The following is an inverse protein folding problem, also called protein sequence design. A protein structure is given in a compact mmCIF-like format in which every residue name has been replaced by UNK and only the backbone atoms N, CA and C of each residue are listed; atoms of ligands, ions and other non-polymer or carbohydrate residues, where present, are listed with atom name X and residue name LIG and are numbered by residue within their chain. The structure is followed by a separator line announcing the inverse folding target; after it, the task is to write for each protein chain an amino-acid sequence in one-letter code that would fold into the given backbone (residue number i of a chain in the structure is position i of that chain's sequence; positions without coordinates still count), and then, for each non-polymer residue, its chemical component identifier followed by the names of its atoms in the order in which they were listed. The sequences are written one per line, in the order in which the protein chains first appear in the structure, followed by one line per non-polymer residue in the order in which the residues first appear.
data_IF_929695344913
#
_entry.id   IF_929695344913
#
_cell.length_a   1.000
_cell.length_b   1.000
_cell.length_c   1.000
_cell.angle_alpha   90.00
_cell.angle_beta   90.00
_cell.angle_gamma   90.00
#
_symmetry.space_group_name_H-M   'P 1'
#
loop_
_entity.id
_entity.type
_entity.pdbx_description
1 polymer ?
#
# COMPACT_ATOMS: atom_id res chain seq x y z
N UNK A 1 3.11 -12.00 16.05
CA UNK A 1 2.68 -12.80 16.40
C UNK A 1 2.80 -14.57 15.96
N UNK A 2 3.85 -15.22 17.06
CA UNK A 2 4.33 -16.43 16.23
C UNK A 2 3.51 -17.08 17.22
N UNK A 3 3.05 -18.23 16.35
CA UNK A 3 2.30 -19.76 17.39
C UNK A 3 3.37 -21.06 17.14
N UNK A 4 3.21 -21.80 18.09
CA UNK A 4 4.13 -23.29 17.97
C UNK A 4 3.34 -24.37 17.88
N UNK A 5 3.80 -25.95 17.63
CA UNK A 5 3.09 -27.24 18.24
C UNK A 5 3.41 -27.44 19.23
N UNK A 6 2.26 -28.15 20.25
CA UNK A 6 2.68 -28.68 21.11
C UNK A 6 2.45 -30.15 21.34
N UNK A 7 2.52 -30.64 21.98
CA UNK A 7 2.01 -32.16 22.59
C UNK A 7 1.63 -32.17 24.14
N UNK A 8 -0.07 -33.06 24.02
CA UNK A 8 -0.63 -33.18 25.10
C UNK A 8 -0.15 -34.61 25.80
N UNK A 9 -0.08 -33.78 27.44
CA UNK A 9 0.64 -35.07 27.88
C UNK A 9 0.25 -35.26 29.48
N UNK A 10 0.28 -35.95 30.15
CA UNK A 10 0.40 -36.33 32.06
C UNK A 10 1.46 -35.44 32.13
N UNK A 11 1.82 -35.75 34.02
CA UNK A 11 2.57 -35.18 34.37
C UNK A 11 3.97 -35.81 34.28
N UNK A 12 3.58 -37.15 34.17
CA UNK A 12 4.97 -38.20 34.05
C UNK A 12 5.18 -38.01 32.34
N UNK A 13 4.80 -36.66 31.49
CA UNK A 13 5.73 -36.56 30.30
C UNK A 13 5.36 -37.44 29.40
N UNK A 14 4.33 -38.18 29.56
CA UNK A 14 3.94 -39.59 28.49
C UNK A 14 2.78 -38.83 27.81
N UNK A 15 2.61 -38.98 26.41
CA UNK A 15 1.16 -38.35 25.63
C UNK A 15 0.25 -39.22 25.77
N UNK A 16 -0.54 -37.97 25.91
CA UNK A 16 -2.27 -38.30 26.01
C UNK A 16 -3.18 -37.95 24.66
N UNK A 17 -3.98 -38.52 24.65
CA UNK A 17 -4.97 -37.71 23.61
C UNK A 17 -5.51 -36.50 24.41
N UNK A 18 -5.44 -35.75 22.71
CA UNK A 18 -5.34 -36.01 21.51
C UNK A 18 -3.74 -36.21 20.79
N UNK A 19 -2.99 -36.19 21.59
CA UNK A 19 -1.50 -36.19 21.29
C UNK A 19 -0.87 -35.01 20.54
N UNK A 20 -0.62 -34.62 19.74
CA UNK A 20 0.70 -33.64 18.99
C UNK A 20 -0.55 -32.16 18.34
N UNK A 21 -0.93 -31.62 18.56
CA UNK A 21 -1.54 -30.05 18.21
C UNK A 21 -0.60 -29.36 17.04
N UNK A 22 -0.59 -29.95 15.71
CA UNK A 22 -0.21 -29.25 14.88
C UNK A 22 -0.91 -28.13 14.26
N UNK A 23 -1.88 -28.10 14.28
CA UNK A 23 -3.05 -27.28 13.26
C UNK A 23 -2.88 -27.58 11.81
N UNK A 24 -2.92 -28.88 11.49
CA UNK A 24 -2.88 -29.09 10.08
C UNK A 24 -3.79 -28.41 9.04
N UNK A 25 -4.57 -27.78 9.13
CA UNK A 25 -5.30 -26.48 8.20
C UNK A 25 -4.22 -24.94 8.48
N UNK A 26 -3.44 -25.22 9.41
CA UNK A 26 -2.46 -24.14 8.53
C UNK A 26 -1.61 -24.57 7.98
N UNK A 27 -2.01 -23.83 6.41
CA UNK A 27 -0.49 -23.90 5.36
C UNK A 27 -0.47 -22.31 5.00
N UNK A 28 1.11 -22.11 3.95
CA UNK A 28 1.16 -21.34 3.65
C UNK A 28 0.25 -20.60 2.88
N UNK A 29 -0.43 -21.40 1.90
CA UNK A 29 -0.78 -20.61 0.68
C UNK A 29 -2.49 -20.14 1.63
N UNK A 30 -2.53 -20.23 2.32
CA UNK A 30 -3.90 -19.76 3.13
C UNK A 30 -3.48 -18.22 4.07
N UNK A 31 -2.15 -17.79 3.90
CA UNK A 31 -2.23 -16.69 4.44
C UNK A 31 -2.31 -16.15 5.68
N UNK A 32 -2.71 -14.85 5.73
CA UNK A 32 -3.32 -14.15 6.64
C UNK A 32 -5.13 -14.87 6.87
N UNK A 33 -5.42 -15.68 6.28
CA UNK A 33 -6.52 -16.39 6.61
C UNK A 33 -6.61 -17.69 7.83
N UNK A 34 -5.03 -18.06 7.67
CA UNK A 34 -5.18 -19.27 8.66
C UNK A 34 -6.01 -19.03 10.12
N UNK A 35 -5.70 -17.71 10.58
CA UNK A 35 -6.46 -18.41 11.55
C UNK A 35 -8.22 -17.62 11.82
N UNK A 36 -8.26 -17.85 10.58
CA UNK A 36 -9.97 -18.27 10.12
C UNK A 36 -10.08 -19.77 9.94
N UNK A 37 -9.26 -20.19 9.83
CA UNK A 37 -9.53 -21.98 9.93
C UNK A 37 -9.15 -22.95 11.09
N UNK A 38 -8.62 -22.47 11.80
CA UNK A 38 -8.65 -23.56 12.97
C UNK A 38 -9.18 -22.44 14.06
N UNK A 39 -9.63 -23.50 15.09
CA UNK A 39 -10.79 -23.54 16.07
C UNK A 39 -9.82 -22.75 17.72
N UNK A 40 -8.62 -21.80 17.55
CA UNK A 40 -7.90 -21.40 18.62
C UNK A 40 -6.57 -21.62 18.05
N UNK A 41 -5.56 -20.64 18.51
CA UNK A 41 -4.01 -20.26 18.33
C UNK A 41 -3.50 -21.27 19.07
N UNK A 42 -3.89 -21.98 20.30
CA UNK A 42 -3.17 -22.69 21.13
C UNK A 42 -2.54 -22.01 22.28
N UNK A 43 -1.25 -23.19 22.65
CA UNK A 43 -0.11 -22.46 23.47
C UNK A 43 1.06 -23.26 22.42
N UNK A 44 2.62 -23.02 22.31
CA UNK A 44 3.05 -21.43 22.85
C UNK A 44 2.62 -20.41 22.19
N UNK A 45 2.46 -19.10 22.02
CA UNK A 45 2.42 -18.08 21.39
C UNK A 45 3.68 -17.19 22.03
N UNK A 46 4.15 -16.10 21.22
CA UNK A 46 4.92 -15.03 21.30
C UNK A 46 4.26 -13.64 20.62
N UNK A 47 4.05 -12.81 21.01
CA UNK A 47 3.49 -11.41 20.91
C UNK A 47 4.86 -10.19 20.11
N UNK A 48 4.85 -9.52 19.44
CA UNK A 48 5.19 -8.61 19.03
C UNK A 48 4.68 -7.36 20.09
N UNK A 49 5.12 -6.91 20.93
CA UNK A 49 4.68 -6.21 22.22
C UNK A 49 3.89 -5.01 21.51
N UNK A 50 4.52 -3.76 20.50
CA UNK A 50 4.15 -2.59 20.47
C UNK A 50 2.68 -2.97 19.59
N UNK A 51 2.44 -4.03 18.97
CA UNK A 51 1.12 -4.50 18.29
C UNK A 51 0.10 -4.65 19.68
N UNK A 52 0.59 -5.44 20.27
CA UNK A 52 -0.43 -5.45 21.45
C UNK A 52 -0.59 -4.42 22.33
N UNK A 53 -0.30 -3.32 22.22
CA UNK A 53 -0.72 -2.02 22.97
C UNK A 53 -1.10 -1.25 22.03
N UNK A 54 -1.08 -1.81 21.26
CA UNK A 54 -1.71 -0.65 19.67
C UNK A 54 -3.33 -1.54 19.78
N UNK A 55 -3.52 -2.56 20.00
CA UNK A 55 -4.29 -3.47 19.37
C UNK A 55 -5.22 -3.68 20.46
N UNK A 56 -4.90 -3.96 21.85
CA UNK A 56 -5.05 -4.32 23.00
C UNK A 56 -5.49 -5.21 23.39
N UNK A 57 -5.99 -5.70 24.36
CA UNK A 57 -6.45 -7.41 24.93
C UNK A 57 -8.07 -7.03 25.24
N UNK A 58 -8.68 -8.00 24.32
CA UNK A 58 -9.94 -7.70 24.71
C UNK A 58 -11.13 -8.05 25.91
N UNK A 59 -11.17 -7.22 26.57
CA UNK A 59 -11.98 -7.92 27.95
C UNK A 59 -12.93 -8.78 28.22
N UNK A 60 -11.84 -9.87 28.13
CA UNK A 60 -13.33 -11.03 27.82
C UNK A 60 -12.56 -12.50 29.01
N UNK A 61 -13.13 -12.99 29.81
CA UNK A 61 -12.79 -14.50 30.31
C UNK A 61 -12.87 -15.91 29.50
N UNK A 62 -12.72 -15.73 28.32
CA UNK A 62 -12.48 -16.42 27.24
C UNK A 62 -12.23 -16.00 26.18
N UNK A 63 -11.43 -16.94 25.29
CA UNK A 63 -11.13 -16.20 23.93
C UNK A 63 -10.45 -14.82 23.04
N UNK A 64 -9.92 -14.46 24.76
CA UNK A 64 -9.38 -13.17 24.34
C UNK A 64 -7.68 -13.62 23.24
N UNK A 65 -7.55 -14.75 23.48
CA UNK A 65 -6.43 -14.67 22.77
C UNK A 65 -6.97 -15.23 21.22
N UNK A 66 -7.84 -15.80 21.16
CA UNK A 66 -8.25 -16.23 19.79
C UNK A 66 -8.81 -14.60 18.73
N UNK A 67 -9.29 -13.89 19.82
CA UNK A 67 -9.98 -12.57 18.87
C UNK A 67 -8.61 -12.08 19.15
N UNK A 68 -7.51 -12.12 19.84
CA UNK A 68 -6.78 -11.09 19.42
C UNK A 68 -5.92 -11.47 17.83
N UNK A 69 -5.60 -12.77 18.00
CA UNK A 69 -5.22 -13.38 17.17
C UNK A 69 -6.10 -13.26 15.92
N UNK A 70 -7.09 -13.31 15.79
CA UNK A 70 -8.04 -12.92 14.43
C UNK A 70 -7.59 -11.14 14.01
N UNK A 71 -7.32 -10.32 15.25
CA UNK A 71 -7.29 -9.00 14.40
C UNK A 71 -5.85 -8.96 14.45
N UNK A 72 -4.88 -9.55 14.78
CA UNK A 72 -3.41 -9.36 14.46
C UNK A 72 -3.48 -9.60 12.75
N UNK A 73 -3.85 -11.11 12.34
CA UNK A 73 -4.10 -12.00 10.76
C UNK A 73 -4.94 -10.78 10.29
N UNK A 74 -5.39 -9.86 10.72
CA UNK A 74 -6.41 -8.95 9.67
C UNK A 74 -5.22 -7.90 8.65
N UNK A 75 -3.98 -7.65 9.51
CA UNK A 75 -3.33 -6.88 9.19
C UNK A 75 -1.88 -7.69 8.70
N UNK A 76 -1.35 -8.20 9.60
CA UNK A 76 -0.48 -9.50 10.03
C UNK A 76 -0.40 -10.53 9.30
N UNK A 77 1.12 -11.45 8.46
CA UNK A 77 1.07 -12.79 9.08
C UNK A 77 1.23 -13.35 10.29
N UNK A 78 0.34 -14.20 11.00
CA UNK A 78 1.22 -15.17 11.94
C UNK A 78 2.35 -16.19 11.90
N UNK A 79 3.52 -16.09 11.86
CA UNK A 79 4.35 -16.99 11.70
C UNK A 79 4.26 -18.36 12.85
N UNK A 80 4.96 -19.45 11.75
CA UNK A 80 4.15 -20.88 12.47
C UNK A 80 5.61 -21.64 13.23
N UNK A 81 6.04 -22.24 14.16
CA UNK A 81 7.08 -23.63 14.31
C UNK A 81 6.16 -24.70 14.11
N UNK A 82 6.81 -25.26 13.36
CA UNK A 82 5.80 -26.78 13.10
C UNK A 82 6.78 -27.57 14.17
N UNK A 83 7.67 -27.28 14.76
CA UNK A 83 8.42 -28.80 15.64
C UNK A 83 7.91 -28.07 16.97
N UNK A 84 7.64 -29.51 17.81
CA UNK A 84 7.22 -29.40 19.22
C UNK A 84 7.91 -28.82 20.01
N UNK A 85 7.46 -27.42 20.26
CA UNK A 85 8.51 -26.69 21.49
C UNK A 85 7.60 -26.71 22.59
N UNK A 86 6.49 -27.00 22.90
CA UNK A 86 5.98 -26.94 24.03
C UNK A 86 5.21 -28.31 24.76
N UNK A 87 5.23 -28.61 25.74
CA UNK A 87 4.60 -30.15 26.27
C UNK A 87 3.26 -29.81 27.04
N UNK A 88 1.96 -29.85 26.72
CA UNK A 88 0.77 -29.23 27.86
C UNK A 88 0.59 -30.24 28.73
N UNK A 89 1.22 -30.13 29.65
CA UNK A 89 0.29 -30.92 30.69
C UNK A 89 -0.84 -30.68 31.06
N UNK A 90 -1.64 -31.84 31.33
CA UNK A 90 -3.06 -32.04 31.81
C UNK A 90 -3.31 -33.13 32.77
N UNK A 91 -4.24 -32.38 33.78
CA UNK A 91 -4.77 -33.06 34.57
C UNK A 91 -6.35 -33.03 34.90
N UNK A 92 -6.85 -33.61 36.21
CA UNK A 92 -8.52 -33.01 36.15
C UNK A 92 -8.65 -31.50 36.84
N UNK A 93 -7.76 -30.76 37.12
CA UNK A 93 -8.11 -29.56 37.72
C UNK A 93 -7.59 -28.22 36.79
N UNK A 94 -7.51 -28.60 35.31
CA UNK A 94 -7.48 -27.62 34.64
C UNK A 94 -8.72 -27.22 34.28
N UNK A 95 -8.53 -25.34 33.97
CA UNK A 95 -10.06 -25.05 33.80
C UNK A 95 -10.89 -25.38 32.56
N UNK A 96 -10.44 -26.21 31.99
CA UNK A 96 -11.18 -26.41 31.12
C UNK A 96 -11.26 -28.15 30.66
N UNK A 97 -10.98 -28.22 31.81
CA UNK A 97 -10.91 -30.43 32.08
C UNK A 97 -12.73 -30.36 32.47
N UNK A 98 -13.66 -29.60 33.49
CA UNK A 98 -14.53 -30.12 33.76
C UNK A 98 -16.24 -28.95 33.19
N UNK A 99 -15.54 -28.24 32.36
CA UNK A 99 -16.43 -27.63 31.65
C UNK A 99 -17.73 -28.64 31.05
N UNK A 100 -19.19 -28.03 32.09
CA UNK A 100 -20.38 -28.66 30.92
C UNK A 100 -20.54 -28.32 29.74
N UNK A 101 -21.49 -28.92 29.29
CA UNK A 101 -21.96 -28.77 27.65
C UNK A 101 -22.06 -27.64 27.08
N UNK A 102 -23.13 -26.92 28.25
CA UNK A 102 -23.69 -25.87 27.93
C UNK A 102 -22.68 -24.39 28.14
N UNK A 103 -21.51 -24.65 28.53
CA UNK A 103 -20.60 -23.86 28.80
C UNK A 103 -19.53 -24.01 27.61
N UNK A 104 -19.17 -25.49 26.85
CA UNK A 104 -18.79 -25.76 25.88
C UNK A 104 -18.78 -24.99 24.17
N UNK A 105 -20.47 -25.16 24.58
CA UNK A 105 -21.30 -24.49 23.72
C UNK A 105 -21.31 -22.93 23.38
N UNK A 106 -21.49 -22.20 24.53
CA UNK A 106 -21.41 -21.01 24.51
C UNK A 106 -20.29 -20.44 24.05
N UNK A 107 -18.95 -21.00 24.51
CA UNK A 107 -17.23 -20.82 24.14
C UNK A 107 -17.16 -21.19 22.67
N UNK A 108 -17.90 -22.22 22.23
CA UNK A 108 -17.53 -22.56 21.00
C UNK A 108 -18.31 -21.18 19.76
N UNK A 109 -19.82 -21.09 20.52
CA UNK A 109 -20.23 -19.81 19.38
C UNK A 109 -20.00 -18.42 19.80
N UNK A 110 -18.95 -18.62 20.92
CA UNK A 110 -18.60 -16.93 20.56
C UNK A 110 -17.15 -16.98 19.93
N UNK A 111 -16.39 -18.22 19.89
CA UNK A 111 -15.28 -18.13 18.64
C UNK A 111 -15.84 -18.42 17.14
N UNK A 112 -16.92 -18.37 17.12
CA UNK A 112 -17.17 -19.06 15.61
C UNK A 112 -18.24 -17.43 15.28
N UNK A 113 -18.79 -16.49 16.50
CA UNK A 113 -19.18 -15.09 16.44
C UNK A 113 -17.87 -14.35 15.80
N UNK A 114 -16.94 -14.37 16.34
CA UNK A 114 -16.01 -13.50 16.52
C UNK A 114 -15.10 -13.66 14.70
N UNK A 115 -14.90 -15.14 14.98
CA UNK A 115 -14.44 -15.99 13.79
C UNK A 115 -15.42 -15.33 12.15
N UNK A 116 -16.87 -15.70 12.21
CA UNK A 116 -17.63 -14.46 10.95
C UNK A 116 -17.47 -13.50 11.13
N UNK A 117 -17.88 -12.09 12.22
CA UNK A 117 -17.28 -11.19 12.09
C UNK A 117 -16.17 -10.41 11.35
N UNK A 118 -15.00 -11.40 11.49
CA UNK A 118 -13.54 -10.93 10.96
C UNK A 118 -14.37 -11.40 9.73
N UNK A 119 -14.16 -12.39 9.12
CA UNK A 119 -14.90 -13.04 7.71
C UNK A 119 -15.08 -11.78 7.12
N UNK A 120 -16.87 -11.58 7.90
CA UNK A 120 -17.66 -10.59 7.14
C UNK A 120 -16.61 -9.39 6.95
N UNK A 121 -16.01 -8.97 7.57
CA UNK A 121 -15.20 -7.73 7.39
C UNK A 121 -14.20 -7.59 6.53
N UNK A 122 -13.46 -9.11 6.09
CA UNK A 122 -12.55 -8.82 5.01
C UNK A 122 -13.25 -9.03 3.96
N UNK A 123 -14.69 -9.71 3.81
CA UNK A 123 -15.51 -9.87 2.72
C UNK A 123 -15.68 -8.38 2.19
N UNK A 124 -16.15 -7.79 3.12
CA UNK A 124 -16.75 -6.21 2.68
C UNK A 124 -15.58 -5.19 2.49
N UNK A 125 -14.12 -5.43 2.95
CA UNK A 125 -13.37 -4.78 2.83
C UNK A 125 -12.57 -4.91 1.28
N UNK A 126 -12.52 -6.15 0.89
CA UNK A 126 -12.61 -6.75 -0.36
C UNK A 126 -13.00 -6.48 -1.69
N UNK A 127 -14.99 -6.50 -0.65
CA UNK A 127 -15.70 -6.02 -1.80
C UNK A 127 -15.58 -4.57 -2.32
N UNK A 128 -15.29 -3.80 -1.66
CA UNK A 128 -15.45 -1.80 -1.68
C UNK A 128 -14.09 -1.70 -2.15
N UNK A 129 -13.24 -2.65 -2.26
CA UNK A 129 -12.09 -1.86 -3.40
C UNK A 129 -12.23 -2.36 -4.46
N UNK A 130 -12.88 -3.69 -5.06
CA UNK A 130 -13.37 -3.58 -6.30
C UNK A 130 -14.22 -2.92 -6.84
N UNK A 131 -15.66 -2.90 -5.82
CA UNK A 131 -16.55 -1.93 -6.43
C UNK A 131 -16.26 -0.45 -6.20
N UNK A 132 -15.15 0.25 -6.11
CA UNK A 132 -14.65 1.32 -6.13
C UNK A 132 -13.41 1.48 -7.20
N UNK A 133 -12.78 0.35 -7.95
CA UNK A 133 -11.99 0.49 -8.81
C UNK A 133 -12.68 0.44 -10.09
N UNK A 134 -13.97 -0.29 -10.04
CA UNK A 134 -14.93 -0.63 -10.99
C UNK A 134 -15.60 0.94 -11.16
N UNK A 135 -16.14 1.77 -10.27
CA UNK A 135 -16.73 2.72 -10.32
C UNK A 135 -15.51 4.00 -11.08
N UNK A 136 -14.33 3.85 -10.61
CA UNK A 136 -13.24 4.65 -11.09
C UNK A 136 -13.04 4.48 -12.37
N UNK A 137 -13.07 3.02 -13.35
CA UNK A 137 -13.15 2.91 -14.22
C UNK A 137 -14.45 3.34 -15.46
N UNK A 138 -15.68 2.83 -14.59
CA UNK A 138 -16.80 3.35 -15.34
C UNK A 138 -16.59 5.03 -15.44
N UNK A 139 -16.27 5.94 -13.84
CA UNK A 139 -15.93 7.75 -14.36
C UNK A 139 -15.16 8.06 -15.52
N UNK A 140 -14.04 7.18 -15.65
CA UNK A 140 -13.10 7.63 -16.73
C UNK A 140 -13.73 7.03 -18.15
N UNK A 141 -14.40 5.95 -18.16
CA UNK A 141 -15.07 6.00 -19.58
C UNK A 141 -15.82 7.15 -20.10
N UNK A 142 -16.88 7.23 -18.63
CA UNK A 142 -18.05 7.90 -19.01
C UNK A 142 -17.53 9.63 -19.60
N UNK A 143 -16.11 10.06 -18.55
CA UNK A 143 -15.86 11.72 -18.82
C UNK A 143 -15.03 11.65 -20.16
N UNK A 144 -14.41 10.58 -20.29
CA UNK A 144 -13.64 10.07 -22.13
C UNK A 144 -14.70 10.55 -22.93
N UNK A 145 -16.14 10.15 -22.94
CA UNK A 145 -16.97 10.01 -23.82
C UNK A 145 -18.02 11.71 -23.83
N UNK A 146 -18.26 11.22 -22.72
CA UNK A 146 -19.02 13.04 -22.43
C UNK A 146 -18.77 14.06 -22.66
N UNK A 147 -17.35 14.38 -21.94
CA UNK A 147 -16.72 15.73 -21.45
C UNK A 147 -15.73 16.07 -22.81
N UNK A 148 -16.30 17.11 -23.76
CA UNK A 148 -15.55 17.36 -24.59
C UNK A 148 -14.20 17.82 -24.56
N UNK A 149 -13.79 18.23 -23.28
CA UNK A 149 -12.33 18.83 -23.71
C UNK A 149 -11.72 16.72 -23.26
N UNK A 150 -12.16 16.34 -22.14
CA UNK A 150 -11.38 15.49 -22.09
C UNK A 150 -11.35 14.35 -23.20
N UNK A 151 -12.51 13.82 -24.37
CA UNK A 151 -12.62 13.59 -25.13
C UNK A 151 -11.67 13.83 -25.99
N UNK A 152 -11.53 14.61 -26.01
CA UNK A 152 -10.43 15.10 -27.54
C UNK A 152 -9.19 15.37 -26.95
N UNK A 153 -8.87 15.68 -26.03
CA UNK A 153 -7.48 15.52 -25.51
C UNK A 153 -6.63 13.87 -25.06
N UNK A 154 -7.19 12.98 -24.96
CA UNK A 154 -7.34 11.37 -24.63
C UNK A 154 -7.71 10.98 -26.05
N UNK A 155 -7.91 11.35 -27.29
CA UNK A 155 -8.05 11.01 -28.68
C UNK A 155 -6.88 11.20 -28.86
N UNK A 156 -6.19 12.97 -28.61
CA UNK A 156 -5.02 13.21 -29.34
C UNK A 156 -4.07 12.69 -28.87
N UNK A 157 -3.79 12.09 -27.26
CA UNK A 157 -3.21 11.18 -26.69
C UNK A 157 -2.93 10.00 -27.38
N UNK A 158 -4.30 9.27 -27.21
CA UNK A 158 -3.41 7.87 -28.44
C UNK A 158 -2.95 8.31 -29.74
N UNK A 159 -3.49 8.92 -30.48
CA UNK A 159 -2.60 9.27 -31.91
C UNK A 159 -1.44 9.40 -31.64
N UNK A 160 -0.91 10.34 -30.68
CA UNK A 160 0.82 10.66 -30.28
C UNK A 160 1.28 9.73 -29.87
N UNK A 161 0.33 8.47 -29.16
CA UNK A 161 1.23 7.11 -28.37
C UNK A 161 1.44 6.75 -29.73
N UNK A 162 1.12 6.48 -31.04
CA UNK A 162 1.16 5.70 -32.07
C UNK A 162 2.59 6.56 -32.59
N UNK A 163 3.18 7.60 -32.27
CA UNK A 163 4.33 7.92 -32.68
C UNK A 163 5.51 7.46 -31.47
N UNK A 164 5.36 7.06 -31.19
CA UNK A 164 6.32 7.24 -29.60
C UNK A 164 7.92 6.50 -30.61
N UNK A 165 8.74 6.83 -29.73
CA UNK A 165 10.15 6.46 -30.66
C UNK A 165 11.10 5.96 -29.20
N UNK A 166 11.67 4.93 -29.38
CA UNK A 166 12.82 4.48 -28.38
C UNK A 166 14.20 5.12 -28.57
N UNK A 167 14.66 5.40 -27.87
CA UNK A 167 16.17 6.03 -28.17
C UNK A 167 16.89 4.92 -27.15
N UNK A 168 18.04 4.08 -27.31
CA UNK A 168 19.03 3.63 -26.54
C UNK A 168 20.08 4.54 -25.61
N UNK A 169 20.34 5.00 -24.87
CA UNK A 169 21.55 5.50 -24.14
C UNK A 169 22.43 4.52 -23.45
N UNK A 170 23.40 4.83 -24.09
CA UNK A 170 25.06 3.73 -22.90
C UNK A 170 25.42 4.67 -21.69
N UNK A 171 25.29 4.35 -20.63
CA UNK A 171 25.73 4.85 -19.60
C UNK A 171 26.46 4.34 -18.41
N UNK A 172 27.09 4.45 -17.96
CA UNK A 172 28.29 3.18 -17.07
C UNK A 172 27.99 1.86 -17.41
N UNK A 173 28.25 1.30 -18.77
CA UNK A 173 28.26 0.46 -19.14
C UNK A 173 26.60 -0.03 -19.34
N UNK A 174 25.57 -0.11 -18.84
CA UNK A 174 24.39 -0.43 -19.11
C UNK A 174 24.45 0.43 -20.76
N UNK A 175 22.96 -0.39 -20.93
CA UNK A 175 21.77 -0.26 -22.17
C UNK A 175 20.44 0.39 -21.93
N UNK A 176 20.44 1.69 -21.29
CA UNK A 176 19.05 2.09 -20.73
C UNK A 176 18.23 2.50 -21.93
N UNK A 177 17.04 2.33 -21.93
CA UNK A 177 15.89 2.38 -22.95
C UNK A 177 14.76 3.67 -22.66
N UNK A 178 15.10 4.76 -23.67
CA UNK A 178 13.89 5.89 -23.08
C UNK A 178 12.98 6.27 -24.29
N UNK A 179 11.49 5.67 -23.90
CA UNK A 179 10.75 5.86 -24.65
C UNK A 179 9.96 7.44 -24.51
N UNK A 180 9.78 8.29 -25.78
CA UNK A 180 9.11 9.63 -25.67
C UNK A 180 8.03 9.37 -27.33
N UNK A 181 7.19 10.38 -26.55
CA UNK A 181 6.05 10.74 -28.19
C UNK A 181 5.83 12.52 -27.78
N UNK A 182 5.43 12.78 -28.76
CA UNK A 182 4.96 14.34 -28.41
C UNK A 182 3.70 14.60 -27.94
N UNK A 183 3.71 14.91 -27.11
CA UNK A 183 2.33 15.62 -26.39
C UNK A 183 2.23 17.01 -25.59
N UNK A 184 1.59 17.86 -27.18
CA UNK A 184 1.80 19.27 -27.27
C UNK A 184 0.43 19.77 -26.36
N UNK A 185 -0.69 19.03 -26.20
CA UNK A 185 -1.59 19.46 -25.24
C UNK A 185 -1.04 19.66 -23.58
N UNK A 186 -0.56 18.64 -23.41
CA UNK A 186 0.45 18.84 -21.84
C UNK A 186 1.25 20.31 -21.60
N UNK A 187 1.46 20.85 -22.52
CA UNK A 187 1.93 22.25 -22.69
C UNK A 187 1.11 23.32 -21.78
N UNK A 188 0.10 23.16 -21.79
CA UNK A 188 -1.13 23.51 -21.01
C UNK A 188 -0.83 23.83 -19.83
N UNK A 189 -1.28 22.46 -18.90
CA UNK A 189 -0.79 21.82 -17.28
C UNK A 189 0.91 22.29 -17.01
N UNK A 190 1.68 21.94 -17.84
CA UNK A 190 2.75 22.63 -17.87
C UNK A 190 3.55 23.64 -17.33
N UNK A 191 3.00 24.42 -18.06
CA UNK A 191 3.23 25.96 -18.56
C UNK A 191 2.35 26.91 -17.49
N UNK A 192 1.66 25.72 -16.50
CA UNK A 192 0.75 26.96 -15.71
C UNK A 192 2.15 28.01 -14.58
N UNK A 193 1.96 28.78 -14.27
CA UNK A 193 2.64 30.02 -13.61
C UNK A 193 2.59 29.49 -12.06
N UNK A 194 3.46 29.15 -11.17
CA UNK A 194 3.31 28.85 -10.23
C UNK A 194 4.15 29.49 -9.07
N UNK A 195 4.62 30.32 -9.71
CA UNK A 195 5.04 31.74 -8.82
C UNK A 195 4.26 32.23 -7.97
N UNK A 196 4.67 33.04 -6.35
CA UNK A 196 3.65 33.00 -5.86
C UNK A 196 2.80 34.27 -6.13
N UNK A 197 2.92 35.00 -6.67
CA UNK A 197 2.14 36.20 -7.35
C UNK A 197 1.18 35.66 -7.97
N UNK A 198 1.19 35.01 -8.84
CA UNK A 198 0.57 34.34 -9.95
C UNK A 198 -0.73 33.11 -9.15
N UNK A 199 -0.03 32.61 -8.05
CA UNK A 199 -1.10 32.01 -7.49
C UNK A 199 -1.75 32.35 -6.36
N UNK A 200 -1.64 33.79 -6.05
CA UNK A 200 -2.46 34.24 -5.25
C UNK A 200 -3.57 34.96 -5.81
N UNK A 201 -3.16 35.46 -7.20
CA UNK A 201 -4.46 36.08 -7.75
C UNK A 201 -5.46 35.29 -8.79
N UNK A 202 -5.04 33.85 -9.00
CA UNK A 202 -5.93 32.88 -9.53
C UNK A 202 -6.62 32.40 -8.62
N UNK A 203 -8.03 32.00 -9.37
CA UNK A 203 -8.60 31.12 -8.42
C UNK A 203 -7.99 29.43 -8.75
N UNK A 204 -7.92 28.62 -7.39
CA UNK A 204 -7.70 27.71 -7.23
C UNK A 204 -8.45 26.52 -8.10
N UNK A 205 -7.72 25.87 -9.65
CA UNK A 205 -8.21 25.11 -10.09
C UNK A 205 -8.21 23.64 -10.04
N UNK A 206 -8.22 23.36 -8.53
CA UNK A 206 -8.59 22.06 -7.73
C UNK A 206 -9.64 21.73 -6.89
N UNK A 207 -9.68 23.52 -6.55
CA UNK A 207 -11.20 23.24 -5.62
C UNK A 207 -12.33 23.44 -6.23
N UNK A 208 -13.12 22.69 -5.88
CA UNK A 208 -14.30 22.19 -6.28
C UNK A 208 -15.49 23.30 -7.02
N UNK A 209 -15.05 24.36 -6.56
CA UNK A 209 -16.07 25.35 -7.23
C UNK A 209 -16.01 25.71 -8.44
N UNK A 210 -14.30 26.05 -8.71
CA UNK A 210 -13.67 26.06 -9.62
C UNK A 210 -13.41 25.16 -10.69
N UNK A 211 -13.72 23.82 -10.12
CA UNK A 211 -13.48 22.78 -11.50
C UNK A 211 -14.68 23.09 -12.48
N UNK A 212 -14.61 22.71 -13.89
CA UNK A 212 -16.04 22.37 -14.47
C UNK A 212 -16.29 21.64 -14.25
N UNK A 213 -18.21 22.21 -14.44
CA UNK A 213 -19.45 20.88 -14.34
C UNK A 213 -19.07 19.37 -14.95
N UNK A 214 -18.25 19.59 -15.74
CA UNK A 214 -18.67 17.85 -16.59
C UNK A 214 -17.23 17.18 -15.49
N UNK A 215 -16.52 17.61 -14.94
CA UNK A 215 -15.36 16.64 -14.22
C UNK A 215 -15.84 16.05 -12.65
N UNK A 216 -16.86 15.29 -13.07
CA UNK A 216 -17.25 14.84 -11.89
C UNK A 216 -16.00 13.59 -11.03
N UNK A 217 -16.42 13.57 -9.77
CA UNK A 217 -15.06 12.95 -9.09
C UNK A 217 -16.01 11.92 -8.25
N UNK A 218 -15.00 11.17 -7.87
CA UNK A 218 -15.39 10.30 -6.97
C UNK A 218 -15.13 10.19 -5.76
N UNK A 219 -15.60 10.36 -4.27
CA UNK A 219 -14.86 10.67 -3.01
C UNK A 219 -14.16 9.31 -2.14
N UNK A 220 -12.70 9.60 -1.77
CA UNK A 220 -12.05 8.20 -1.41
C UNK A 220 -11.49 8.95 0.28
N UNK A 221 -11.67 8.30 1.18
CA UNK A 221 -11.53 8.81 2.47
C UNK A 221 -11.85 10.91 2.31
N UNK A 222 -10.86 11.52 2.53
CA UNK A 222 -10.90 12.66 2.63
C UNK A 222 -10.42 13.89 0.50
N UNK A 223 -10.41 12.75 0.15
CA UNK A 223 -9.76 12.82 -1.03
C UNK A 223 -10.77 12.74 -2.58
N UNK A 224 -10.90 13.37 -3.29
CA UNK A 224 -11.70 13.50 -5.02
C UNK A 224 -11.04 13.20 -5.97
N UNK A 225 -11.40 12.25 -6.26
CA UNK A 225 -10.49 11.58 -7.61
C UNK A 225 -11.08 11.99 -8.75
N UNK A 226 -10.32 12.66 -9.27
CA UNK A 226 -11.17 12.82 -10.41
C UNK A 226 -10.14 12.68 -11.95
N UNK A 227 -10.62 12.75 -13.12
CA UNK A 227 -10.34 12.56 -14.33
C UNK A 227 -9.60 13.58 -14.44
N UNK A 228 -7.95 13.52 -15.03
CA UNK A 228 -6.91 14.57 -15.34
C UNK A 228 -7.18 15.00 -16.92
N UNK A 229 -8.06 16.23 -17.67
CA UNK A 229 -8.13 16.08 -18.35
C UNK A 229 -7.09 16.81 -19.54
N UNK A 230 -5.61 16.53 -18.92
CA UNK A 230 -4.43 17.19 -19.83
C UNK A 230 -3.58 15.86 -19.41
N UNK A 231 -3.98 14.78 -19.50
CA UNK A 231 -3.32 13.42 -19.95
C UNK A 231 -2.04 12.86 -20.15
N UNK A 232 -0.95 12.47 -19.76
CA UNK A 232 0.27 11.57 -20.56
C UNK A 232 -0.14 10.44 -19.99
N UNK A 233 -0.72 9.63 -19.57
CA UNK A 233 -1.28 8.14 -19.65
C UNK A 233 -2.81 8.06 -19.78
N UNK A 234 -2.84 6.82 -20.67
CA UNK A 234 -4.47 6.60 -21.15
C UNK A 234 -5.21 6.48 -19.95
N UNK A 235 -4.97 6.16 -18.29
CA UNK A 235 -6.13 6.49 -17.54
C UNK A 235 -4.72 7.07 -16.52
N UNK A 236 -5.22 8.45 -16.72
CA UNK A 236 -4.57 9.19 -15.75
C UNK A 236 -5.53 10.16 -14.79
N UNK A 237 -5.52 10.43 -13.42
CA UNK A 237 -6.21 10.87 -12.63
C UNK A 237 -5.60 12.00 -11.94
N UNK A 238 -6.32 12.87 -11.52
CA UNK A 238 -5.75 13.47 -10.28
C UNK A 238 -6.52 13.68 -8.92
N UNK A 239 -6.05 13.04 -7.68
CA UNK A 239 -6.77 12.70 -6.62
C UNK A 239 -6.40 14.05 -5.23
N UNK A 240 -7.69 15.23 -4.99
CA UNK A 240 -7.45 16.29 -5.13
C UNK A 240 -7.76 16.00 -3.00
N UNK A 241 -6.75 16.24 -2.46
CA UNK A 241 -7.33 16.30 -1.00
C UNK A 241 -8.64 17.68 -0.93
N UNK A 242 -9.55 17.47 0.06
CA UNK A 242 -10.96 17.93 -0.22
C UNK A 242 -10.60 19.76 0.60
N UNK A 243 -9.68 19.78 0.86
CA UNK A 243 -9.44 20.73 1.82
C UNK A 243 -8.11 21.36 1.11
N UNK A 244 -8.29 23.22 0.79
CA UNK A 244 -6.82 23.53 0.29
C UNK A 244 -6.20 23.81 0.90
N UNK A 245 -5.43 23.02 1.26
CA UNK A 245 -3.90 22.91 2.16
C UNK A 245 -2.35 23.24 0.98
N UNK A 246 -1.11 23.50 1.33
CA UNK A 246 -0.29 23.46 0.54
C UNK A 246 0.02 22.34 0.17
N UNK A 247 1.01 22.14 -1.22
CA UNK A 247 1.35 20.74 -1.45
C UNK A 247 2.66 20.40 -0.57
N UNK A 248 2.23 19.27 -0.04
CA UNK A 248 3.63 18.38 0.99
C UNK A 248 2.95 16.89 1.04
N UNK A 249 4.32 16.08 0.97
CA UNK A 249 4.29 14.87 1.43
C UNK A 249 4.27 14.15 2.71
N UNK A 250 4.82 15.59 3.51
CA UNK A 250 4.53 15.20 5.36
C UNK A 250 3.66 15.03 5.73
N UNK A 251 3.10 13.62 6.36
CA UNK A 251 2.23 13.19 7.34
C UNK A 251 0.73 12.90 6.13
N UNK A 252 1.16 12.69 4.98
CA UNK A 252 0.44 12.25 3.60
C UNK A 252 1.00 11.32 3.30
N UNK A 253 2.38 10.42 3.50
CA UNK A 253 2.14 9.09 2.97
C UNK A 253 2.07 8.00 3.03
N UNK A 254 0.83 7.92 4.29
CA UNK A 254 0.22 6.94 4.66
C UNK A 254 -0.93 6.82 4.30
N UNK A 255 -1.79 7.74 3.75
CA UNK A 255 -2.67 8.85 2.72
C UNK A 255 -2.58 7.47 1.01
N UNK A 256 -1.09 8.61 0.76
CA UNK A 256 -0.66 7.52 -0.67
C UNK A 256 -0.80 6.45 -0.44
N UNK A 257 -0.29 5.63 0.89
CA UNK A 257 -0.58 4.17 0.81
C UNK A 257 -1.80 3.48 0.96
N UNK A 258 -2.59 4.28 1.45
CA UNK A 258 -4.21 3.74 1.30
C UNK A 258 -4.68 4.38 0.10
N UNK A 259 -4.47 5.49 -0.50
CA UNK A 259 -5.29 5.49 -2.00
C UNK A 259 -4.27 4.32 -2.95
N UNK A 260 -3.00 3.84 -2.99
CA UNK A 260 -2.50 2.59 -3.48
C UNK A 260 -3.37 1.58 -3.18
N UNK A 261 -3.66 1.01 -2.23
CA UNK A 261 -4.32 -0.13 -1.81
C UNK A 261 -5.14 -0.01 -2.42
N UNK A 262 -6.36 1.23 -1.91
CA UNK A 262 -7.85 0.77 -2.43
C UNK A 262 -7.95 1.46 -4.39
N UNK A 263 -6.83 1.68 -5.15
CA UNK A 263 -6.51 1.65 -6.31
C UNK A 263 -5.75 0.76 -6.70
N UNK A 264 -5.51 -0.45 -6.59
CA UNK A 264 -4.74 -1.01 -6.72
C UNK A 264 -4.37 -1.65 -8.02
N UNK A 265 -4.83 -1.29 -9.19
CA UNK A 265 -4.81 -0.98 -10.48
C UNK A 265 -3.69 0.33 -11.22
N UNK A 266 -3.43 1.23 -9.98
CA UNK A 266 -2.62 2.33 -10.56
C UNK A 266 -1.69 2.16 -9.72
N UNK A 267 -0.76 3.10 -10.21
CA UNK A 267 0.30 4.05 -9.35
C UNK A 267 -0.29 5.29 -9.16
N UNK A 268 0.09 5.34 -7.74
CA UNK A 268 0.00 6.62 -7.34
C UNK A 268 1.38 7.74 -7.39
N UNK A 269 1.05 8.92 -7.83
CA UNK A 269 2.61 9.84 -7.79
C UNK A 269 1.93 10.95 -7.34
N UNK A 270 3.41 11.42 -6.53
CA UNK A 270 3.19 12.52 -6.15
C UNK A 270 4.53 13.62 -6.23
N UNK A 271 4.12 15.12 -6.95
CA UNK A 271 5.12 15.74 -7.35
C UNK A 271 5.03 16.94 -6.16
N UNK A 272 6.35 17.05 -5.96
CA UNK A 272 6.75 17.99 -4.89
C UNK A 272 6.17 19.69 -5.23
N UNK A 273 6.09 20.91 -4.47
CA UNK A 273 5.76 21.69 -4.87
C UNK A 273 6.40 22.83 -6.02
N UNK A 274 8.20 22.19 -5.88
CA UNK A 274 9.19 22.76 -6.36
C UNK A 274 9.46 21.41 -7.48
N UNK A 275 9.16 20.72 -7.82
CA UNK A 275 8.89 19.39 -8.35
C UNK A 275 8.04 18.71 -9.64
N UNK A 276 7.62 19.85 -10.09
CA UNK A 276 6.54 20.21 -11.69
C UNK A 276 5.41 19.64 -10.68
N UNK A 277 4.70 20.12 -9.52
CA UNK A 277 3.41 20.38 -9.49
C UNK A 277 2.74 21.55 -9.97
N UNK A 278 1.36 21.67 -10.44
CA UNK A 278 1.11 22.47 -11.36
C UNK A 278 -0.01 23.26 -10.32
N UNK A 279 -0.51 23.08 -9.14
CA UNK A 279 -0.39 23.58 -8.08
C UNK A 279 -0.35 23.47 -7.04
N UNK A 280 1.13 23.65 -6.68
CA UNK A 280 1.66 23.78 -5.15
C UNK A 280 1.05 24.26 -4.28
N UNK A 281 -0.05 25.34 -4.07
CA UNK A 281 -0.66 25.83 -3.25
C UNK A 281 -2.23 24.57 -2.47
N UNK A 282 -2.35 23.49 -3.23
CA UNK A 282 -3.46 22.75 -3.34
C UNK A 282 -2.45 21.31 -3.25
N UNK A 283 -2.95 20.40 -2.33
CA UNK A 283 -2.50 19.35 -1.86
C UNK A 283 -3.44 18.21 -2.60
N UNK A 284 -2.55 17.13 -3.18
CA UNK A 284 -3.07 16.09 -4.47
C UNK A 284 -1.69 15.60 -4.68
N UNK A 285 -2.65 14.31 -5.59
CA UNK A 285 -2.03 13.29 -6.06
C UNK A 285 -2.43 13.39 -7.18
N UNK A 286 -1.47 12.16 -8.04
CA UNK A 286 -2.07 11.87 -9.56
C UNK A 286 -1.88 10.25 -9.49
N UNK A 287 -2.96 9.91 -10.24
CA UNK A 287 -2.86 8.26 -10.58
C UNK A 287 -2.16 7.89 -12.22
N UNK A 288 -1.66 6.89 -11.95
CA UNK A 288 -1.24 6.47 -13.67
C UNK A 288 -1.78 4.61 -13.41
N UNK A 289 -2.19 4.46 -14.75
CA UNK A 289 -3.00 3.07 -14.39
C UNK A 289 -1.60 2.28 -15.14
N UNK A 290 -1.33 1.14 -14.54
CA UNK A 290 -0.45 -0.02 -13.99
C UNK A 290 0.16 -0.74 -15.65
N UNK A 291 -1.08 -0.57 -16.54
CA UNK A 291 -0.49 -0.99 -17.77
C UNK A 291 0.01 -0.10 -18.70
N UNK A 292 0.52 1.34 -18.40
CA UNK A 292 1.52 1.73 -18.93
C UNK A 292 2.81 1.63 -18.79
N UNK A 293 3.16 0.20 -18.19
CA UNK A 293 4.12 -0.04 -17.51
C UNK A 293 5.23 0.65 -17.02
N UNK A 294 4.71 2.03 -16.91
CA UNK A 294 5.78 2.78 -15.63
C UNK A 294 6.42 1.93 -14.60
N UNK A 295 6.03 1.20 -13.65
CA UNK A 295 6.07 0.55 -12.51
C UNK A 295 6.99 -0.54 -12.78
N UNK A 296 7.38 -1.14 -13.76
CA UNK A 296 8.87 -2.09 -13.96
C UNK A 296 10.10 -1.28 -14.91
N UNK A 297 10.44 0.07 -14.44
CA UNK A 297 11.51 0.87 -15.03
C UNK A 297 12.51 -0.29 -14.06
N UNK A 298 12.43 -0.94 -13.50
CA UNK A 298 13.48 -1.01 -12.33
C UNK A 298 13.43 -2.55 -12.36
N UNK A 299 14.98 -3.24 -13.15
CA UNK A 299 15.72 -4.52 -12.98
C UNK A 299 16.32 -3.99 -11.46
N UNK A 300 15.21 -4.11 -10.51
CA UNK A 300 15.68 -3.69 -8.96
C UNK A 300 17.17 -4.89 -8.73
N UNK A 301 18.38 -4.85 -8.84
CA UNK A 301 19.13 -4.89 -7.58
C UNK A 301 19.05 -4.78 -6.14
N UNK A 302 18.98 -5.79 -5.35
CA UNK A 302 18.90 -5.19 -4.33
C UNK A 302 20.20 -5.04 -3.45
N UNK A 303 19.79 -3.32 -2.69
CA UNK A 303 22.00 -3.35 -2.67
C UNK A 303 21.62 -3.41 -0.93
N UNK A 304 21.11 -3.95 -0.53
CA UNK A 304 20.81 -4.53 1.30
C UNK A 304 19.97 -4.73 1.78
N UNK A 305 19.95 -5.75 2.27
CA UNK A 305 18.54 -5.89 3.51
C UNK A 305 19.29 -5.27 4.84
N UNK A 306 18.42 -3.72 4.65
CA UNK A 306 18.85 -3.26 5.89
C UNK A 306 18.05 -3.09 7.64
N UNK A 307 17.47 -4.58 7.20
CA UNK A 307 16.57 -5.13 8.94
C UNK A 307 16.11 -6.38 8.46
N UNK A 308 17.31 -7.40 9.15
CA UNK A 308 17.04 -8.71 9.38
C UNK A 308 15.63 -9.22 10.05
N UNK A 309 14.44 -8.78 9.51
CA UNK A 309 13.91 -9.44 10.64
C UNK A 309 12.32 -9.76 8.92
N UNK A 310 11.57 -11.01 9.89
CA UNK A 310 10.61 -11.03 8.70
C UNK A 310 9.80 -10.37 8.38
N UNK A 311 9.64 -8.91 8.77
CA UNK A 311 8.78 -7.81 8.60
C UNK A 311 9.89 -6.83 7.47
N UNK A 312 10.50 -7.35 6.53
CA UNK A 312 11.39 -6.58 6.17
C UNK A 312 10.79 -5.66 4.84
N UNK A 313 11.36 -4.29 5.34
CA UNK A 313 11.85 -3.50 4.80
C UNK A 313 12.63 -3.37 3.55
N UNK A 314 12.69 -3.47 2.21
CA UNK A 314 13.93 -3.74 1.38
C UNK A 314 13.75 -1.81 1.00
N UNK A 315 15.38 -1.66 0.96
CA UNK A 315 15.84 -0.65 0.27
C UNK A 315 16.76 -0.61 -0.18
N UNK A 316 16.93 0.09 -1.49
CA UNK A 316 17.90 -0.12 -2.46
C UNK A 316 18.19 1.35 -3.15
N UNK A 317 19.23 1.51 -3.78
CA UNK A 317 19.65 2.77 -4.47
C UNK A 317 19.86 2.32 -5.69
N UNK A 318 19.28 3.37 -6.64
CA UNK A 318 19.48 3.21 -8.12
C UNK A 318 20.24 4.37 -8.96
N UNK A 319 21.31 4.00 -9.13
CA UNK A 319 21.84 5.34 -10.03
C UNK A 319 21.82 5.15 -11.32
N UNK A 320 20.13 5.59 -12.39
CA UNK A 320 20.31 5.11 -13.25
C UNK A 320 20.39 6.41 -14.20
N UNK A 321 19.53 7.51 -14.80
CA UNK A 321 19.12 8.34 -15.37
C UNK A 321 18.74 9.48 -14.31
N UNK A 322 18.30 9.20 -13.44
CA UNK A 322 18.03 9.98 -11.60
C UNK A 322 18.66 8.62 -10.68
N UNK A 323 19.08 9.93 -9.51
CA UNK A 323 18.66 8.74 -8.25
C UNK A 323 17.64 8.78 -7.77
N UNK A 324 17.11 7.20 -7.59
CA UNK A 324 15.89 6.81 -6.92
C UNK A 324 16.14 6.13 -5.55
N UNK A 325 15.67 6.16 -4.89
CA UNK A 325 15.61 5.04 -3.41
C UNK A 325 14.26 4.59 -3.41
N UNK A 326 14.06 2.83 -3.65
CA UNK A 326 13.16 2.30 -3.44
C UNK A 326 13.07 1.80 -2.09
N UNK A 327 11.96 2.03 -1.60
CA UNK A 327 11.35 1.12 -0.54
C UNK A 327 10.11 0.14 -0.92
N UNK A 328 10.05 -1.29 -0.35
CA UNK A 328 8.94 -2.12 -0.07
C UNK A 328 8.73 -2.76 1.07
N UNK A 329 7.32 -3.29 1.34
CA UNK A 329 7.13 -4.11 2.48
C UNK A 329 6.28 -4.69 2.39
N UNK A 330 5.75 -5.68 3.19
CA UNK A 330 4.24 -6.19 2.70
C UNK A 330 3.52 -5.56 4.45
N UNK A 331 4.75 -4.95 5.08
CA UNK A 331 4.33 -4.67 6.33
C UNK A 331 3.92 -2.80 6.40
N UNK A 332 2.69 -2.27 6.22
CA UNK A 332 2.52 -1.16 6.18
C UNK A 332 3.08 -0.28 7.12
N UNK A 333 3.24 -0.54 8.19
CA UNK A 333 4.11 0.84 9.32
C UNK A 333 5.32 0.28 9.10
N UNK A 334 5.77 -0.68 8.25
CA UNK A 334 7.57 -0.77 8.28
C UNK A 334 7.78 0.17 7.07
N UNK A 335 6.47 0.45 6.21
CA UNK A 335 7.02 1.25 4.73
C UNK A 335 7.16 2.57 5.48
N UNK A 336 5.84 2.80 6.54
CA UNK A 336 5.65 4.09 6.74
C UNK A 336 6.91 4.73 7.54
N UNK A 337 7.64 3.70 8.76
CA UNK A 337 8.64 4.32 9.42
C UNK A 337 9.86 4.61 8.66
N UNK A 338 10.29 3.51 7.50
CA UNK A 338 11.49 3.73 6.48
C UNK A 338 11.00 5.23 5.73
N UNK A 339 9.89 5.27 5.19
CA UNK A 339 9.46 6.46 4.26
C UNK A 339 9.80 7.37 5.16
N UNK A 340 9.13 8.00 6.65
CA UNK A 340 9.73 8.88 7.60
C UNK A 340 11.13 9.22 7.55
N UNK A 341 12.00 8.02 7.73
CA UNK A 341 13.32 8.03 8.43
C UNK A 341 14.15 8.67 7.47
N UNK A 342 13.43 8.14 5.72
CA UNK A 342 14.31 8.27 4.68
C UNK A 342 14.33 10.46 4.67
N UNK A 343 12.73 10.58 4.73
CA UNK A 343 11.89 11.97 3.99
C UNK A 343 12.93 12.94 5.23
N UNK A 344 13.17 12.55 6.48
CA UNK A 344 14.07 13.58 7.46
C UNK A 344 15.53 13.31 7.44
N UNK A 345 15.76 12.51 6.63
CA UNK A 345 17.45 12.67 6.26
C UNK A 345 17.50 13.44 4.89
N UNK A 346 16.55 13.59 4.32
CA UNK A 346 16.67 14.21 2.99
C UNK A 346 16.41 15.77 3.24
N UNK A 347 15.27 15.88 3.99
CA UNK A 347 14.96 17.20 4.52
C UNK A 347 16.42 17.83 5.40
N UNK A 348 17.27 17.32 6.18
CA UNK A 348 18.11 17.84 6.74
C UNK A 348 19.42 18.12 5.53
N UNK A 349 19.56 17.89 4.40
CA UNK A 349 20.17 18.05 3.40
C UNK A 349 19.97 19.41 2.71
N UNK A 350 18.71 19.62 2.72
CA UNK A 350 18.01 20.50 1.93
C UNK A 350 17.42 21.94 2.71
N UNK A 351 17.88 21.96 4.23
CA UNK A 351 17.19 22.89 4.94
C UNK A 351 15.72 23.55 4.76
N UNK A 352 14.58 23.29 5.40
CA UNK A 352 13.68 24.03 6.25
C UNK A 352 12.40 24.29 4.58
N UNK A 353 12.89 23.51 3.88
CA UNK A 353 11.95 23.09 2.85
C UNK A 353 11.41 21.93 2.82
N UNK A 354 10.16 21.63 2.14
CA UNK A 354 9.97 20.63 1.48
C UNK A 354 10.63 20.12 0.28
N UNK A 355 11.35 19.03 0.83
CA UNK A 355 12.62 18.27 -0.66
C UNK A 355 12.26 18.78 -1.80
N UNK A 356 13.44 18.38 -2.75
CA UNK A 356 12.96 18.28 -3.97
C UNK A 356 12.81 16.90 -4.62
N UNK A 357 11.83 16.19 -4.07
CA UNK A 357 10.99 15.43 -4.66
C UNK A 357 9.89 14.40 -5.60
N UNK A 358 10.09 13.59 -5.90
CA UNK A 358 8.56 12.86 -6.70
C UNK A 358 8.34 11.43 -6.09
N UNK A 359 7.40 11.13 -5.47
CA UNK A 359 7.28 10.28 -4.95
C UNK A 359 6.21 9.21 -5.95
N UNK A 360 6.50 8.06 -6.14
CA UNK A 360 5.71 6.53 -7.19
C UNK A 360 5.39 5.98 -5.74
N UNK A 361 4.18 5.50 -5.48
CA UNK A 361 3.78 4.20 -4.63
C UNK A 361 2.73 3.56 -5.29
N UNK A 362 2.92 2.20 -5.12
CA UNK A 362 1.76 0.82 -5.58
C UNK A 362 2.08 -0.19 -4.54
N UNK A 363 0.03 -0.87 -4.26
CA UNK A 363 0.35 -2.13 -4.00
C UNK A 363 -0.08 -2.92 -4.71
N UNK A 364 0.57 -3.89 -4.37
CA UNK A 364 0.64 -5.34 -5.42
C UNK A 364 1.05 -6.83 -5.56
N UNK A 365 0.94 -7.37 -5.70
CA UNK A 365 1.77 -8.61 -5.57
C UNK A 365 2.93 -8.99 -6.76
N UNK A 366 3.94 -8.99 -6.02
CA UNK A 366 5.35 -8.91 -6.32
C UNK A 366 6.20 -10.06 -6.03
N UNK A 367 6.59 -10.82 -7.49
CA UNK A 367 8.06 -11.75 -7.27
C UNK A 367 8.80 -11.49 -6.41
N UNK A 368 8.98 -11.46 -5.04
CA UNK A 368 10.41 -11.61 -4.15
C UNK A 368 11.12 -12.91 -4.88
N UNK A 369 12.16 -12.39 -4.98
CA UNK A 369 13.42 -13.70 -5.34
C UNK A 369 14.05 -14.14 -4.03
N UNK A 370 13.28 -14.93 -2.88
CA UNK A 370 14.27 -15.59 -2.17
C UNK A 370 13.31 -16.68 -2.82
N UNK A 371 14.68 -17.90 -2.71
CA UNK A 371 14.69 -19.43 -2.79
C UNK A 371 13.46 -20.19 -3.14
N UNK A 372 12.61 -19.92 -4.09
CA UNK A 372 11.26 -20.00 -4.33
C UNK A 372 10.13 -19.79 -5.27
N UNK A 373 10.29 -17.94 -5.61
CA UNK A 373 9.41 -17.31 -6.49
C UNK A 373 8.01 -16.95 -5.76
N UNK A 374 8.12 -17.06 -4.52
CA UNK A 374 6.87 -16.35 -3.92
C UNK A 374 6.59 -15.13 -4.17
N UNK A 375 5.12 -14.87 -4.53
CA UNK A 375 4.48 -13.80 -4.75
C UNK A 375 3.78 -13.40 -3.40
N UNK A 376 4.00 -12.17 -3.18
CA UNK A 376 3.88 -11.68 -1.92
C UNK A 376 2.94 -10.36 -2.00
N UNK A 377 2.16 -10.23 -1.61
CA UNK A 377 1.12 -8.36 -1.82
C UNK A 377 2.07 -7.51 -0.97
N UNK A 378 2.30 -6.59 -1.59
CA UNK A 378 2.95 -5.38 -0.63
C UNK A 378 3.05 -4.06 -1.20
N UNK A 379 3.32 -3.11 -0.59
CA UNK A 379 3.51 -1.58 -1.02
C UNK A 379 5.04 -1.42 -1.33
N UNK A 380 4.81 -0.70 -2.71
CA UNK A 380 6.20 -0.34 -2.64
C UNK A 380 5.88 1.19 -3.15
N UNK A 381 7.59 1.84 -3.00
CA UNK A 381 7.74 2.90 -2.98
C UNK A 381 8.89 3.28 -4.00
N UNK A 382 8.90 4.48 -4.76
CA UNK A 382 10.30 4.99 -5.01
C UNK A 382 10.12 6.42 -4.80
N UNK A 383 11.27 7.03 -4.23
CA UNK A 383 11.50 8.57 -4.26
C UNK A 383 12.54 8.88 -5.48
N UNK A 384 12.36 9.42 -5.89
CA UNK A 384 13.17 9.98 -7.07
C UNK A 384 13.61 11.74 -6.37
N UNK A 385 14.99 11.86 -5.92
CA UNK A 385 15.62 13.13 -5.85
C UNK A 385 15.82 13.59 -6.81
N UNK A 386 15.24 15.27 -7.02
CA UNK A 386 15.64 16.21 -8.17
C UNK A 386 16.71 17.47 -7.35
N UNK A 387 17.28 17.92 -8.44
CA UNK A 387 18.06 19.08 -7.75
C UNK A 387 17.44 20.40 -8.32
N UNK A 388 16.44 20.52 -9.88
CA UNK A 388 15.73 21.61 -10.19
C UNK A 388 14.33 21.30 -9.96
N UNK A 389 13.76 22.37 -10.00
CA UNK A 389 12.04 22.39 -10.25
C UNK A 389 12.05 21.79 -11.76
N UNK A 390 12.32 22.72 -12.72
CA UNK A 390 11.83 21.98 -13.96
C UNK A 390 13.34 22.05 -15.05
N UNK A 391 13.26 21.14 -15.88
CA UNK A 391 14.52 21.35 -16.78
C UNK A 391 14.84 22.62 -17.37
N UNK A 392 15.78 22.89 -18.11
CA UNK A 392 16.16 24.27 -19.09
C UNK A 392 15.52 24.10 -20.55
N UNK A 393 15.25 23.25 -20.43
CA UNK A 393 14.06 23.11 -21.76
C UNK A 393 12.55 23.68 -21.61
N UNK A 394 12.42 23.91 -20.28
CA UNK A 394 10.68 24.48 -19.90
C UNK A 394 10.91 25.83 -20.48
N UNK A 395 12.25 26.73 -20.30
CA UNK A 395 12.43 28.10 -20.58
C UNK A 395 12.42 28.68 -21.30
#
# INVERSE_FOLDING_TARGET
MVIGTYMMTNFDMQEIAPGIIDHKEWTPDNGRNNALRINGLGAPRAFYTPILREIKVPNTSYGEDYALGLKISHDYQIGRIYDVIYLCRRWEGNSDAALDIEKINRNNFYKDSIRTWELQARIRMHSIDESFQRLVNEMIEKQKKDWKLAKKNYKELEQNLKKEKTLELKLGGDTKRVRFFPNPQRAISTMAQTDSQSIQERPCFLCNDNRPAEQTSLSLGHYEVCLNPYPIFRRHLTIIEEEHTPQTIKNRFEDMLFLAENMNEFLILYNGPECGASAPDHMHFQAAGKEEKIANPFGMTFISDMLSSEDSVHSHLENGFTTSIGISSPNRRGIIEMFEYLYDKIVSIYHDKEPLINVIAWYGLETVNRTGGDEIKQWNCIIFLRSKHRPECYY
#
